data_IF_683644578786
#
_entry.id   IF_683644578786
#
_cell.length_a   1.000
_cell.length_b   1.000
_cell.length_c   1.000
_cell.angle_alpha   90.00
_cell.angle_beta   90.00
_cell.angle_gamma   90.00
#
_symmetry.space_group_name_H-M   'P 1'
#
loop_
_entity.id
_entity.type
_entity.pdbx_description
1 polymer ?
#
# COMPACT_ATOMS: atom_id res chain seq x y z
N UNK A 1 37.04 -20.86 22.81
CA UNK A 1 37.36 -19.97 22.53
C UNK A 1 36.54 -19.94 20.89
N UNK A 2 37.18 -20.45 19.94
CA UNK A 2 36.77 -20.19 18.57
C UNK A 2 34.92 -20.53 18.46
N UNK A 3 34.86 -21.64 18.39
CA UNK A 3 33.03 -21.84 19.03
C UNK A 3 31.90 -20.83 19.45
N UNK A 4 32.43 -20.15 20.44
CA UNK A 4 31.97 -19.07 20.66
C UNK A 4 32.04 -17.63 20.27
N UNK A 5 32.70 -17.69 19.50
CA UNK A 5 33.13 -16.58 18.54
C UNK A 5 32.28 -16.72 17.34
N UNK A 6 32.39 -17.97 16.94
CA UNK A 6 31.70 -18.33 15.71
C UNK A 6 30.03 -17.80 15.77
N UNK A 7 29.50 -18.41 16.99
CA UNK A 7 28.27 -18.03 17.46
C UNK A 7 27.86 -16.65 17.55
N UNK A 8 28.48 -15.71 17.85
CA UNK A 8 28.13 -14.43 17.99
C UNK A 8 28.15 -13.49 16.75
N UNK A 9 29.34 -14.01 15.48
CA UNK A 9 29.62 -13.54 14.77
C UNK A 9 27.72 -14.33 13.36
N UNK A 10 27.74 -15.41 13.19
CA UNK A 10 26.55 -16.00 12.85
C UNK A 10 24.97 -15.06 13.37
N UNK A 11 24.68 -14.92 14.71
CA UNK A 11 24.16 -13.42 15.15
C UNK A 11 23.62 -12.57 14.97
N UNK A 12 25.76 -11.68 14.40
CA UNK A 12 25.13 -10.67 14.31
C UNK A 12 25.02 -10.57 12.91
N UNK A 13 25.10 -11.12 11.83
CA UNK A 13 24.64 -11.45 10.76
C UNK A 13 23.51 -11.44 10.05
N UNK A 14 22.42 -12.40 11.21
CA UNK A 14 20.91 -12.59 11.17
C UNK A 14 20.57 -11.35 11.54
N UNK A 15 20.74 -10.26 12.36
CA UNK A 15 20.58 -8.70 13.00
C UNK A 15 20.62 -8.01 11.76
N UNK A 16 21.13 -8.25 10.64
CA UNK A 16 21.36 -7.16 9.55
C UNK A 16 20.63 -7.42 8.26
N UNK A 17 19.73 -8.73 8.46
CA UNK A 17 18.80 -8.86 7.21
C UNK A 17 17.10 -8.86 7.63
N UNK A 18 16.88 -7.64 8.52
CA UNK A 18 15.69 -7.50 8.97
C UNK A 18 15.88 -5.85 8.49
N UNK A 19 15.73 -5.61 6.81
CA UNK A 19 15.76 -4.68 6.42
C UNK A 19 13.96 -4.81 6.52
N UNK A 20 13.12 -4.00 7.12
CA UNK A 20 11.99 -3.66 7.06
C UNK A 20 11.56 -3.43 5.66
N UNK A 21 10.68 -4.04 4.81
CA UNK A 21 10.19 -3.97 3.14
C UNK A 21 9.98 -2.53 3.30
N UNK A 22 10.40 -1.54 2.51
CA UNK A 22 9.78 0.00 2.26
C UNK A 22 8.04 -0.66 1.48
N UNK A 23 7.15 -0.18 2.46
CA UNK A 23 5.98 -0.40 1.89
C UNK A 23 5.64 0.42 0.57
N UNK A 24 5.06 -0.16 -0.37
CA UNK A 24 4.87 -0.21 -1.90
C UNK A 24 4.24 1.05 -2.10
N UNK A 25 4.64 1.88 -2.59
CA UNK A 25 4.52 3.17 -3.47
C UNK A 25 3.36 2.96 -4.95
N UNK A 26 2.73 3.12 -5.33
CA UNK A 26 2.02 2.77 -6.44
C UNK A 26 1.62 3.92 -7.21
N UNK A 27 2.42 4.67 -8.90
CA UNK A 27 2.79 5.40 -9.24
C UNK A 27 1.94 5.48 -10.18
N UNK A 28 0.76 5.89 -10.63
CA UNK A 28 0.04 5.89 -11.97
C UNK A 28 -0.02 7.26 -12.58
N UNK A 29 0.58 7.62 -13.98
CA UNK A 29 1.00 8.39 -14.75
C UNK A 29 -0.05 8.24 -16.23
N UNK A 30 -0.49 9.94 -16.46
CA UNK A 30 -0.81 10.08 -17.47
C UNK A 30 0.47 11.01 -18.09
N UNK A 31 0.39 11.28 -19.48
CA UNK A 31 1.48 12.78 -19.78
C UNK A 31 1.63 13.79 -18.67
N UNK A 32 0.09 13.95 -18.12
CA UNK A 32 0.26 15.52 -17.23
C UNK A 32 -0.05 15.27 -15.85
N UNK A 33 -0.65 14.03 -15.51
CA UNK A 33 -0.88 13.95 -14.26
C UNK A 33 -0.52 12.80 -14.04
N UNK A 34 -0.28 12.90 -12.52
CA UNK A 34 0.18 11.58 -11.31
C UNK A 34 -0.96 11.83 -10.46
N UNK A 35 -1.06 9.94 -10.32
CA UNK A 35 -1.90 9.38 -9.23
C UNK A 35 -0.89 8.81 -8.05
N UNK A 36 -0.81 9.17 -6.91
CA UNK A 36 0.13 8.25 -6.56
C UNK A 36 -0.65 7.52 -5.01
N UNK A 37 -0.73 5.99 -4.81
CA UNK A 37 -1.32 5.64 -3.90
C UNK A 37 -0.04 5.16 -2.67
N UNK A 38 -0.26 4.66 -1.35
CA UNK A 38 1.06 4.32 -0.78
C UNK A 38 0.11 3.32 0.20
N UNK A 39 1.04 3.08 0.55
CA UNK A 39 0.39 1.63 1.67
C UNK A 39 0.53 1.73 3.06
N UNK A 40 -0.56 2.08 3.93
CA UNK A 40 -0.12 3.20 5.19
C UNK A 40 0.86 1.71 6.48
N UNK A 41 1.10 2.28 7.09
CA UNK A 41 1.73 1.27 8.74
C UNK A 41 0.64 -0.26 8.92
N UNK A 42 -1.04 0.43 8.65
CA UNK A 42 -1.92 -0.48 9.33
C UNK A 42 -2.06 -1.51 7.74
N UNK A 43 -1.13 -1.48 6.60
CA UNK A 43 -1.97 -1.94 5.51
C UNK A 43 -2.95 -1.22 4.59
N UNK A 44 -3.59 -0.35 4.96
CA UNK A 44 -4.70 0.55 4.09
C UNK A 44 -3.83 1.00 3.18
N UNK A 45 -4.76 1.31 1.88
CA UNK A 45 -4.63 2.24 1.16
C UNK A 45 -4.74 3.38 1.24
N UNK A 46 -4.01 4.41 0.67
CA UNK A 46 -4.05 6.09 0.55
C UNK A 46 -3.50 6.89 -0.42
N UNK A 47 -4.73 7.81 -0.60
CA UNK A 47 -4.17 8.59 -1.90
C UNK A 47 -3.26 9.15 -1.74
N UNK A 48 -2.27 9.18 -1.71
CA UNK A 48 -1.02 10.43 -1.20
C UNK A 48 -0.88 11.86 -2.10
N UNK A 49 -1.25 11.86 -3.11
CA UNK A 49 -1.09 12.80 -4.65
C UNK A 49 -2.27 12.25 -5.29
N UNK A 50 -2.89 13.14 -6.04
CA UNK A 50 -3.60 13.40 -7.15
C UNK A 50 -3.33 15.48 -7.76
N UNK A 51 -2.25 15.27 -8.60
CA UNK A 51 -2.20 16.66 -9.89
C UNK A 51 -1.24 16.49 -10.65
N UNK A 52 -0.60 17.54 -11.27
CA UNK A 52 0.70 17.72 -12.57
C UNK A 52 2.10 16.48 -12.22
N UNK A 53 2.12 15.95 -12.65
CA UNK A 53 3.47 15.06 -13.08
C UNK A 53 4.11 15.63 -12.28
N UNK A 54 4.70 14.88 -11.44
CA UNK A 54 6.32 15.02 -10.46
C UNK A 54 7.30 14.28 -11.38
N UNK A 55 8.25 15.01 -11.29
CA UNK A 55 9.45 14.55 -12.27
C UNK A 55 10.48 14.53 -11.51
N UNK A 56 10.30 14.66 -10.23
CA UNK A 56 11.45 14.05 -9.11
C UNK A 56 11.25 12.68 -8.20
N UNK A 57 12.16 11.56 -7.82
CA UNK A 57 11.94 10.65 -6.56
C UNK A 57 11.51 11.57 -5.20
N UNK A 58 12.33 12.71 -5.03
CA UNK A 58 12.63 13.05 -3.76
C UNK A 58 11.07 13.82 -3.63
N UNK A 59 9.98 14.44 -4.52
CA UNK A 59 9.11 14.79 -4.22
C UNK A 59 8.01 13.47 -3.75
N UNK A 60 7.86 12.61 -4.26
CA UNK A 60 7.72 11.75 -4.34
C UNK A 60 7.83 10.95 -2.93
N UNK A 61 8.92 11.10 -2.36
CA UNK A 61 9.34 10.76 -0.62
C UNK A 61 8.88 11.47 0.30
N UNK A 62 8.47 12.59 -0.19
CA UNK A 62 8.04 13.88 0.80
C UNK A 62 6.53 14.06 1.06
N UNK A 63 5.76 13.09 0.30
CA UNK A 63 3.84 13.21 0.13
C UNK A 63 3.76 12.91 1.02
N UNK A 64 2.85 13.70 1.77
CA UNK A 64 1.89 12.76 3.12
C UNK A 64 1.21 11.73 2.33
N UNK A 65 0.72 11.24 4.15
CA UNK A 65 -0.03 9.77 3.60
C UNK A 65 -1.25 9.83 2.69
N UNK A 66 -1.87 11.29 3.09
CA UNK A 66 -3.16 11.50 2.24
C UNK A 66 -4.53 10.77 3.25
N UNK A 67 -5.38 10.58 2.21
CA UNK A 67 -6.87 10.34 2.83
C UNK A 67 -6.97 8.81 2.21
N UNK A 68 -7.51 7.81 3.00
CA UNK A 68 -7.78 6.14 2.37
C UNK A 68 -8.51 6.63 0.63
N UNK A 69 -8.16 5.75 0.35
CA UNK A 69 -8.58 5.92 -0.89
C UNK A 69 -9.64 5.02 -1.16
N UNK A 70 -9.65 3.88 -0.33
CA UNK A 70 -11.57 3.45 -0.10
C UNK A 70 -12.02 3.45 1.00
N UNK A 71 -13.15 4.06 1.40
CA UNK A 71 -13.98 4.51 3.23
C UNK A 71 -14.17 2.46 2.83
N UNK A 72 -14.97 1.82 3.82
CA UNK A 72 -15.21 0.86 3.89
C UNK A 72 -16.23 1.09 5.33
N UNK A 73 -17.61 0.14 5.10
CA UNK A 73 -18.21 0.62 6.20
C UNK A 73 -17.85 0.08 7.30
N UNK A 74 -17.98 0.81 8.46
CA UNK A 74 -17.85 0.10 10.41
C UNK A 74 -16.27 1.03 10.62
N UNK A 75 -15.41 1.77 9.64
CA UNK A 75 -14.57 2.35 9.65
C UNK A 75 -14.45 3.39 10.30
N UNK A 76 -15.38 3.61 11.25
CA UNK A 76 -15.64 5.18 11.64
C UNK A 76 -15.60 6.58 11.05
N UNK A 77 -15.98 6.45 9.96
CA UNK A 77 -15.96 6.89 8.94
C UNK A 77 -17.60 7.92 8.44
N UNK A 78 -17.61 8.88 9.22
CA UNK A 78 -18.68 9.85 8.75
C UNK A 78 -19.44 10.26 7.83
N UNK A 79 -18.79 9.54 6.71
CA UNK A 79 -18.78 9.90 4.95
C UNK A 79 -19.44 8.06 4.62
N UNK A 80 -20.64 8.49 3.26
CA UNK A 80 -21.28 7.55 2.49
C UNK A 80 -19.64 6.33 2.37
N UNK A 81 -19.81 5.05 2.65
CA UNK A 81 -18.64 3.90 2.23
C UNK A 81 -19.00 4.02 0.80
N UNK A 82 -17.64 3.81 0.10
CA UNK A 82 -17.40 3.70 -1.17
C UNK A 82 -17.52 2.35 -1.31
N UNK A 83 -17.93 1.19 -0.19
CA UNK A 83 -17.85 0.07 -0.48
C UNK A 83 -18.86 -0.71 0.70
N UNK A 84 -19.84 -1.39 0.34
CA UNK A 84 -20.32 -1.94 1.47
C UNK A 84 -20.43 -3.54 1.24
N UNK A 85 -20.32 -4.06 2.04
CA UNK A 85 -20.33 -5.69 1.92
C UNK A 85 -20.84 -6.21 3.13
N UNK A 86 -22.52 -7.05 3.23
CA UNK A 86 -22.18 -7.71 4.32
C UNK A 86 -21.89 -9.31 4.61
N UNK A 87 -21.24 -9.57 5.68
CA UNK A 87 -20.49 -10.75 5.21
C UNK A 87 -21.51 -11.64 5.84
N UNK A 88 -20.74 -13.43 5.39
CA UNK A 88 -21.91 -14.46 5.78
C UNK A 88 -22.66 -14.54 7.70
N UNK A 89 -22.11 -13.87 8.74
CA UNK A 89 -22.41 -13.62 9.96
C UNK A 89 -22.95 -12.31 10.03
N UNK A 90 -23.71 -11.50 9.22
CA UNK A 90 -24.27 -10.49 9.26
C UNK A 90 -23.62 -9.10 9.69
N UNK A 91 -22.48 -9.33 9.38
CA UNK A 91 -21.57 -8.07 10.02
C UNK A 91 -21.00 -7.40 8.55
N UNK A 92 -21.54 -5.92 8.96
CA UNK A 92 -21.09 -4.78 7.63
C UNK A 92 -19.99 -4.36 7.49
N UNK A 93 -18.93 -4.52 8.58
CA UNK A 93 -18.00 -3.86 8.94
C UNK A 93 -16.57 -4.98 7.86
N UNK A 94 -15.62 -3.92 7.13
CA UNK A 94 -14.77 -4.61 6.23
C UNK A 94 -13.53 -3.96 6.08
N UNK A 95 -12.59 -4.27 6.41
CA UNK A 95 -11.25 -4.31 6.40
C UNK A 95 -10.47 -4.46 5.39
N UNK A 96 -9.97 -3.80 4.71
CA UNK A 96 -9.53 -3.66 3.46
C UNK A 96 -8.34 -3.77 3.59
N UNK A 97 -6.77 -4.56 3.34
CA UNK A 97 -5.98 -4.42 3.37
C UNK A 97 -5.48 -4.80 2.29
N UNK A 98 -3.96 -3.91 1.73
CA UNK A 98 -3.43 -4.27 0.43
C UNK A 98 -2.72 -5.29 0.17
N UNK A 99 -3.00 -6.39 -0.72
CA UNK A 99 -2.03 -7.80 -1.02
C UNK A 99 -0.84 -7.19 -2.32
N UNK A 100 -1.52 -6.94 -3.18
CA UNK A 100 -0.64 -7.08 -4.43
C UNK A 100 -1.34 -5.81 -5.61
N UNK A 101 -0.41 -5.39 -6.73
CA UNK A 101 -0.79 -5.07 -7.71
C UNK A 101 0.13 -5.15 -8.89
N UNK A 102 -0.75 -5.09 -10.36
CA UNK A 102 -0.22 -5.49 -11.18
C UNK A 102 -0.28 -4.25 -11.97
N UNK A 103 0.92 -3.93 -13.36
CA UNK A 103 0.38 -2.97 -14.51
C UNK A 103 0.08 -3.94 -15.65
N UNK A 104 -0.27 -3.18 -16.68
CA UNK A 104 -0.94 -3.92 -17.82
C UNK A 104 -0.97 -2.87 -18.98
N UNK A 105 -0.11 -2.87 -20.04
CA UNK A 105 -0.48 -1.63 -21.01
C UNK A 105 -1.51 -2.72 -21.91
N UNK A 106 -3.19 -1.83 -21.63
CA UNK A 106 -3.82 -2.62 -22.40
C UNK A 106 -4.02 -2.43 -24.44
N UNK A 107 -3.60 -1.19 -24.25
CA UNK A 107 -3.78 -0.66 -25.63
C UNK A 107 -2.54 0.40 -25.60
N UNK A 108 -1.91 0.56 -26.83
CA UNK A 108 -0.75 1.99 -27.14
C UNK A 108 -1.70 3.35 -26.02
N UNK A 109 -0.85 3.77 -25.33
CA UNK A 109 -1.28 5.15 -23.95
C UNK A 109 -2.39 4.68 -23.32
N UNK A 110 -3.07 3.60 -23.27
CA UNK A 110 -3.90 3.27 -22.31
C UNK A 110 -3.00 2.36 -20.98
N UNK A 111 -2.45 2.41 -19.76
CA UNK A 111 -1.91 1.52 -18.51
C UNK A 111 -3.18 1.26 -18.06
N UNK A 112 -3.68 0.26 -17.43
CA UNK A 112 -4.18 -0.84 -16.66
C UNK A 112 -3.42 -0.68 -14.98
N UNK A 113 -3.76 -0.57 -14.21
CA UNK A 113 -3.20 -1.05 -12.92
C UNK A 113 -4.33 -1.65 -11.79
N UNK A 114 -4.23 -2.85 -11.22
CA UNK A 114 -4.74 -3.66 -10.83
C UNK A 114 -4.39 -3.75 -9.41
N UNK A 115 -5.17 -3.09 -8.62
CA UNK A 115 -4.63 -3.48 -6.91
C UNK A 115 -5.71 -4.74 -6.23
N UNK A 116 -4.98 -5.59 -5.91
CA UNK A 116 -5.87 -6.28 -4.86
C UNK A 116 -5.67 -6.08 -3.70
N UNK A 117 -6.73 -6.51 -2.94
CA UNK A 117 -7.14 -5.80 -1.17
C UNK A 117 -7.68 -7.26 -1.03
N UNK A 118 -7.75 -7.34 0.36
CA UNK A 118 -8.45 -8.40 0.96
C UNK A 118 -8.93 -8.37 2.33
N UNK A 119 -10.38 -8.32 2.78
CA UNK A 119 -10.69 -8.26 4.06
C UNK A 119 -9.60 -9.30 5.04
N UNK A 120 -9.21 -8.17 6.50
CA UNK A 120 -8.51 -8.49 7.33
C UNK A 120 -9.06 -10.18 8.25
N UNK A 121 -10.22 -10.09 7.95
CA UNK A 121 -11.29 -11.26 8.69
C UNK A 121 -11.74 -12.27 7.93
N UNK A 122 -11.81 -12.03 7.00
CA UNK A 122 -13.48 -12.68 5.95
C UNK A 122 -12.03 -13.22 4.55
#
# INVERSE_FOLDING_TARGET
MKERLLFLICFLCISFMLKAADKPVIKISTENVDLIYRVGNNGRLYQSYLGKRLNHATDIAHLPQGSEAYLTHGMEDYFEPAIHIVHNDGNPSTLLKYVSHTRNQVSPGVDEVVITMQDDKY
#
